data_IF_875961403858
#
_entry.id   IF_875961403858
#
_cell.length_a   1.000
_cell.length_b   1.000
_cell.length_c   1.000
_cell.angle_alpha   90.00
_cell.angle_beta   90.00
_cell.angle_gamma   90.00
#
_symmetry.space_group_name_H-M   'P 1'
#
loop_
_entity.id
_entity.type
_entity.pdbx_description
1 polymer ?
#
# COMPACT_ATOMS: atom_id res chain seq x y z
N UNK A 1 63.72 43.91 13.89
CA UNK A 1 62.48 42.89 14.75
C UNK A 1 62.12 42.30 13.07
N UNK A 2 62.41 41.46 12.71
CA UNK A 2 62.07 41.07 11.54
C UNK A 2 61.12 39.70 11.98
N UNK A 3 59.49 40.04 11.38
CA UNK A 3 58.38 38.60 11.76
C UNK A 3 58.69 37.67 10.79
N UNK A 4 58.84 36.13 11.16
CA UNK A 4 58.80 35.33 10.54
C UNK A 4 57.43 34.97 9.92
N UNK A 5 56.65 35.54 9.06
CA UNK A 5 55.84 34.86 8.22
C UNK A 5 55.99 33.03 8.13
N UNK A 6 55.20 32.68 8.74
CA UNK A 6 55.22 30.99 8.33
C UNK A 6 54.28 30.79 7.49
N UNK A 7 54.61 31.06 5.86
CA UNK A 7 53.71 30.66 4.95
C UNK A 7 53.15 29.12 5.03
N UNK A 8 51.90 29.00 5.59
CA UNK A 8 51.57 27.81 5.75
C UNK A 8 51.03 27.14 4.36
N UNK A 9 51.42 26.40 3.49
CA UNK A 9 51.27 25.59 2.49
C UNK A 9 50.27 24.08 2.74
N UNK A 10 48.91 24.93 2.83
CA UNK A 10 48.30 23.59 2.65
C UNK A 10 48.22 23.29 1.56
N UNK A 11 48.77 21.67 1.12
CA UNK A 11 48.75 20.53 0.17
C UNK A 11 47.05 20.39 -0.37
N UNK A 12 46.76 20.74 -1.53
CA UNK A 12 45.50 20.48 -2.06
C UNK A 12 45.15 19.67 -2.01
N UNK A 13 44.83 18.37 -1.38
CA UNK A 13 44.34 17.33 -0.86
C UNK A 13 44.39 17.02 0.22
N UNK A 14 44.32 17.70 1.36
CA UNK A 14 44.17 17.94 2.23
C UNK A 14 42.57 18.72 3.20
N UNK A 15 42.07 19.43 2.54
CA UNK A 15 40.87 19.56 2.44
C UNK A 15 40.15 18.86 1.73
N UNK A 16 40.18 18.13 0.60
CA UNK A 16 39.76 16.79 0.11
C UNK A 16 39.77 15.56 0.97
N UNK A 17 40.89 15.26 1.33
CA UNK A 17 40.90 14.47 2.71
C UNK A 17 40.20 14.38 3.84
N UNK A 18 39.86 15.98 4.64
CA UNK A 18 39.23 16.68 5.87
C UNK A 18 37.67 16.34 5.35
N UNK A 19 37.34 16.42 3.60
CA UNK A 19 36.01 16.58 3.44
C UNK A 19 35.48 15.13 3.51
N UNK A 20 36.51 14.17 3.05
CA UNK A 20 36.15 12.61 3.11
C UNK A 20 36.02 11.83 4.59
N UNK A 21 36.98 12.60 5.17
CA UNK A 21 36.92 12.05 6.77
C UNK A 21 35.79 12.39 7.46
N UNK A 22 35.33 13.53 6.85
CA UNK A 22 33.98 14.61 7.67
C UNK A 22 32.34 14.00 6.82
N UNK A 23 32.51 13.26 5.84
CA UNK A 23 31.15 12.27 5.78
C UNK A 23 31.54 11.17 6.05
N UNK A 24 32.75 10.55 6.23
CA UNK A 24 32.52 9.24 7.28
C UNK A 24 32.48 8.91 8.45
N UNK A 25 32.56 10.37 8.73
CA UNK A 25 32.39 10.38 10.38
C UNK A 25 30.75 11.04 10.43
N UNK A 26 30.05 11.77 9.60
CA UNK A 26 28.39 11.23 9.39
C UNK A 26 28.22 10.64 9.25
N UNK A 27 28.79 9.60 8.40
CA UNK A 27 28.26 8.42 8.15
C UNK A 27 27.82 7.38 9.48
N UNK A 28 29.08 7.46 10.42
CA UNK A 28 29.71 6.40 11.47
C UNK A 28 28.22 6.94 12.00
N UNK A 29 28.49 8.17 12.41
CA UNK A 29 27.41 8.99 13.58
C UNK A 29 25.84 8.45 13.23
N UNK A 30 25.90 8.66 11.87
CA UNK A 30 24.31 7.90 11.25
C UNK A 30 24.13 6.78 11.53
N UNK A 31 25.23 5.88 11.41
CA UNK A 31 24.62 4.09 11.76
C UNK A 31 24.48 4.14 13.29
N UNK A 32 24.96 5.25 13.70
CA UNK A 32 25.00 4.75 16.03
C UNK A 32 23.36 5.36 16.06
N UNK A 33 23.19 6.56 15.52
CA UNK A 33 22.30 6.78 15.43
C UNK A 33 20.79 6.14 15.16
N UNK A 34 20.97 5.56 14.33
CA UNK A 34 19.97 4.53 13.68
C UNK A 34 20.09 3.02 14.39
N UNK A 35 20.87 3.12 15.17
CA UNK A 35 21.31 1.36 15.98
C UNK A 35 20.62 2.24 17.17
N UNK A 36 20.53 2.93 17.28
CA UNK A 36 20.17 3.31 18.76
C UNK A 36 18.40 3.93 18.73
N UNK A 37 18.41 3.63 17.45
CA UNK A 37 16.68 3.63 17.05
C UNK A 37 16.16 5.42 17.03
N UNK A 38 17.27 6.26 17.25
CA UNK A 38 16.88 7.71 17.35
C UNK A 38 16.43 8.17 15.60
N UNK A 39 17.36 7.58 14.70
CA UNK A 39 16.66 7.62 13.63
C UNK A 39 16.12 6.61 13.10
N UNK A 40 14.52 6.68 13.05
CA UNK A 40 13.63 5.13 11.89
C UNK A 40 14.50 5.46 10.49
N UNK A 41 14.89 4.49 10.24
CA UNK A 41 15.83 4.64 8.57
C UNK A 41 14.01 3.96 8.07
N UNK A 42 13.79 5.45 7.43
CA UNK A 42 12.76 5.21 6.47
C UNK A 42 13.38 5.41 5.30
N UNK A 43 12.84 4.33 4.14
CA UNK A 43 13.58 4.30 3.04
C UNK A 43 13.67 5.39 2.48
N UNK A 44 14.66 5.62 1.72
CA UNK A 44 14.45 6.55 0.90
C UNK A 44 13.05 6.54 -0.04
N UNK A 45 12.51 5.92 -0.59
CA UNK A 45 11.71 5.80 -1.21
C UNK A 45 10.24 6.65 -0.17
N UNK A 46 10.34 6.48 1.01
CA UNK A 46 8.91 6.79 2.13
C UNK A 46 9.15 8.46 1.45
N UNK A 47 10.28 9.39 1.54
CA UNK A 47 10.49 10.37 1.25
C UNK A 47 9.95 11.44 -0.21
N UNK A 48 10.06 10.41 -0.98
CA UNK A 48 10.04 10.44 -2.29
C UNK A 48 9.30 10.60 -2.80
N UNK A 49 8.15 9.18 -2.52
CA UNK A 49 6.81 8.75 -2.92
C UNK A 49 5.62 10.75 -2.80
N UNK A 50 6.32 11.06 -1.44
CA UNK A 50 5.10 12.53 -1.71
C UNK A 50 5.36 13.64 -2.43
N UNK A 51 6.65 13.39 -2.55
CA UNK A 51 7.26 14.68 -3.41
C UNK A 51 6.98 14.20 -4.93
N UNK A 52 6.78 13.07 -5.76
CA UNK A 52 6.12 12.66 -6.91
C UNK A 52 7.56 12.87 -8.22
N UNK A 53 8.78 12.75 -6.92
CA UNK A 53 9.82 12.67 -7.99
C UNK A 53 10.39 12.07 -8.08
N UNK A 54 10.30 11.56 -9.86
CA UNK A 54 10.89 10.65 -10.47
C UNK A 54 12.31 10.25 -10.41
N UNK A 55 13.30 9.67 -9.42
CA UNK A 55 14.60 9.53 -9.90
C UNK A 55 14.52 8.35 -10.82
N UNK A 56 15.82 8.83 -11.76
CA UNK A 56 16.45 7.84 -12.83
C UNK A 56 17.14 6.90 -12.03
N UNK A 57 16.34 6.03 -11.32
CA UNK A 57 16.54 4.59 -10.48
C UNK A 57 17.44 3.91 -11.42
N UNK A 58 18.64 4.03 -11.30
CA UNK A 58 19.22 2.78 -11.03
C UNK A 58 19.20 1.84 -9.97
N UNK A 59 18.41 0.98 -10.32
CA UNK A 59 17.65 -0.34 -9.16
C UNK A 59 16.33 -0.10 -8.56
N UNK A 60 15.66 0.52 -8.29
CA UNK A 60 14.00 0.60 -8.40
C UNK A 60 13.40 -0.62 -9.19
N UNK A 61 13.13 -1.81 -8.57
CA UNK A 61 12.72 -3.19 -9.25
C UNK A 61 11.22 -2.46 -9.50
N UNK A 62 10.61 -3.00 -11.01
CA UNK A 62 9.53 -3.24 -10.75
C UNK A 62 8.72 -3.61 -10.02
N UNK A 63 7.00 -3.09 -9.42
CA UNK A 63 6.54 -3.66 -8.19
C UNK A 63 5.55 -4.31 -9.48
N UNK A 64 5.43 -5.68 -8.90
CA UNK A 64 3.70 -6.97 -9.45
C UNK A 64 2.80 -6.16 -8.68
N UNK A 65 1.26 -5.50 -9.55
CA UNK A 65 0.54 -5.26 -8.49
C UNK A 65 -0.59 -6.21 -9.48
N UNK A 66 -1.47 -6.47 -8.40
CA UNK A 66 -2.80 -7.10 -8.73
C UNK A 66 -4.14 -6.45 -8.38
N UNK A 67 -4.81 -6.14 -9.17
CA UNK A 67 -6.01 -5.69 -9.20
C UNK A 67 -6.84 -6.49 -8.44
N UNK A 68 -7.55 -6.49 -7.36
CA UNK A 68 -8.58 -7.47 -6.86
C UNK A 68 -10.00 -6.61 -6.53
N UNK A 69 -10.73 -6.77 -7.81
CA UNK A 69 -12.63 -6.89 -6.84
C UNK A 69 -13.33 -7.66 -6.59
N UNK A 70 -14.59 -7.29 -5.75
CA UNK A 70 -14.87 -8.73 -5.57
C UNK A 70 -15.70 -9.02 -6.69
N UNK A 71 -16.59 -10.12 -6.58
CA UNK A 71 -17.40 -10.67 -7.87
C UNK A 71 -18.81 -10.57 -7.51
N UNK A 72 -18.63 -9.92 -6.74
CA UNK A 72 -20.72 -8.84 -6.53
C UNK A 72 -21.43 -8.25 -7.78
N UNK A 73 -22.74 -8.17 -7.87
CA UNK A 73 -23.18 -7.04 -9.00
C UNK A 73 -23.66 -5.79 -8.45
N UNK A 74 -22.99 -5.29 -7.45
CA UNK A 74 -22.49 -3.60 -7.22
C UNK A 74 -21.24 -3.50 -7.85
N UNK A 75 -20.65 -4.47 -7.83
CA UNK A 75 -19.30 -3.96 -8.48
C UNK A 75 -19.79 -3.35 -10.41
N UNK A 76 -18.79 -2.33 -10.48
CA UNK A 76 -19.13 -1.42 -11.79
C UNK A 76 -18.36 -2.41 -12.91
N UNK A 77 -18.69 -2.36 -14.09
CA UNK A 77 -18.64 -3.62 -15.45
C UNK A 77 -16.88 -3.16 -15.96
N UNK A 78 -16.46 -1.85 -15.33
CA UNK A 78 -14.48 -2.25 -14.99
C UNK A 78 -14.04 -2.48 -14.59
N UNK A 79 -14.86 -2.53 -13.17
CA UNK A 79 -14.04 -2.99 -11.99
C UNK A 79 -13.90 -4.57 -11.64
N UNK A 80 -15.20 -4.96 -12.53
CA UNK A 80 -15.44 -6.39 -12.56
C UNK A 80 -14.63 -7.31 -13.64
N UNK A 81 -14.10 -6.60 -14.93
CA UNK A 81 -13.29 -6.79 -16.15
C UNK A 81 -12.17 -6.54 -15.30
N UNK A 82 -11.63 -5.55 -14.53
CA UNK A 82 -9.88 -5.52 -13.80
C UNK A 82 -10.05 -6.58 -12.87
N UNK A 83 -10.94 -7.26 -12.32
CA UNK A 83 -10.55 -8.37 -11.29
C UNK A 83 -9.25 -9.33 -11.63
N UNK A 84 -8.66 -9.63 -10.77
CA UNK A 84 -7.58 -10.37 -11.20
C UNK A 84 -6.61 -9.78 -12.39
N UNK A 85 -6.59 -8.84 -12.84
CA UNK A 85 -5.45 -8.67 -13.37
C UNK A 85 -4.38 -8.08 -12.92
N UNK A 86 -3.32 -8.66 -13.39
CA UNK A 86 -2.14 -8.32 -13.11
C UNK A 86 -1.20 -7.48 -14.02
N UNK A 87 -0.07 -6.74 -13.61
CA UNK A 87 0.58 -5.87 -14.44
C UNK A 87 1.85 -5.23 -13.56
N UNK A 88 3.20 -4.52 -14.29
CA UNK A 88 4.49 -4.30 -13.87
C UNK A 88 4.00 -2.94 -13.65
N UNK A 89 4.72 -2.06 -12.54
CA UNK A 89 4.25 -0.60 -12.35
C UNK A 89 5.74 0.12 -11.56
N UNK A 90 5.86 1.07 -11.72
CA UNK A 90 7.52 1.85 -11.33
C UNK A 90 6.72 2.07 -10.21
N UNK A 91 5.34 2.50 -9.70
CA UNK A 91 4.97 3.67 -8.50
C UNK A 91 3.22 3.29 -8.56
N UNK A 92 2.67 3.18 -7.20
CA UNK A 92 1.57 3.18 -6.41
C UNK A 92 -0.13 4.29 -8.10
N UNK A 93 0.60 5.35 -7.86
CA UNK A 93 -0.31 6.16 -8.81
C UNK A 93 -0.27 5.62 -10.62
N UNK A 94 0.89 4.91 -11.11
CA UNK A 94 0.30 4.20 -12.77
C UNK A 94 -0.44 3.24 -12.33
N UNK A 95 0.00 2.14 -11.22
CA UNK A 95 -1.20 1.61 -10.81
C UNK A 95 -2.61 2.22 -10.79
N UNK A 96 -2.31 3.17 -10.23
CA UNK A 96 -3.59 3.70 -9.70
C UNK A 96 -4.49 4.14 -11.20
N UNK A 97 -3.45 4.79 -11.91
CA UNK A 97 -4.20 5.18 -13.26
C UNK A 97 -4.88 4.01 -13.94
N UNK A 98 -4.19 3.09 -13.88
CA UNK A 98 -4.82 1.46 -15.10
C UNK A 98 -6.35 1.77 -14.53
N UNK A 99 -7.06 1.84 -12.77
CA UNK A 99 -8.51 1.79 -12.19
C UNK A 99 -9.28 2.45 -13.19
N UNK A 100 -10.21 2.53 -14.23
CA UNK A 100 -11.18 3.77 -14.90
C UNK A 100 -12.51 2.90 -14.45
N UNK A 101 -12.45 3.18 -12.42
CA UNK A 101 -13.99 2.84 -12.08
C UNK A 101 -15.12 3.84 -12.47
N UNK A 102 -16.06 3.49 -12.86
CA UNK A 102 -17.26 4.43 -13.37
C UNK A 102 -18.45 4.38 -12.19
N UNK A 103 -18.36 3.89 -10.72
CA UNK A 103 -19.36 3.35 -9.87
C UNK A 103 -19.65 5.04 -9.28
N UNK A 104 -20.31 5.81 -9.29
CA UNK A 104 -20.40 7.27 -8.55
C UNK A 104 -20.45 7.19 -7.30
N UNK A 105 -21.15 5.98 -6.24
CA UNK A 105 -20.50 6.03 -4.95
C UNK A 105 -19.25 5.37 -4.29
N UNK A 106 -18.29 5.05 -5.41
CA UNK A 106 -16.28 5.15 -5.77
C UNK A 106 -16.28 3.19 -5.84
N UNK A 107 -15.42 3.40 -5.59
CA UNK A 107 -14.15 2.25 -6.04
C UNK A 107 -14.30 0.89 -4.99
N UNK A 108 -14.37 0.13 -5.48
CA UNK A 108 -14.28 -1.29 -4.30
C UNK A 108 -13.65 -1.92 -4.81
N UNK A 109 -12.46 -1.74 -5.91
CA UNK A 109 -11.17 -2.38 -6.26
C UNK A 109 -10.27 -1.12 -5.60
N UNK A 110 -9.45 -2.70 -5.43
CA UNK A 110 -7.79 -2.46 -4.15
C UNK A 110 -6.65 -3.11 -5.32
N UNK A 111 -5.58 -2.32 -5.01
CA UNK A 111 -4.22 -2.56 -6.02
C UNK A 111 -3.49 -3.61 -4.85
N UNK A 112 -2.71 -4.67 -4.98
CA UNK A 112 -1.72 -5.26 -3.93
C UNK A 112 -0.82 -5.37 -4.60
N UNK A 113 0.30 -4.78 -3.75
CA UNK A 113 1.80 -4.57 -4.48
C UNK A 113 2.05 -5.80 -3.94
N UNK A 114 3.45 -6.02 -4.65
CA UNK A 114 4.13 -7.36 -4.34
C UNK A 114 5.60 -7.38 -5.14
N UNK A 115 6.55 -7.46 -4.04
CA UNK A 115 7.90 -7.24 -4.70
C UNK A 115 8.23 -8.42 -5.60
N UNK A 116 7.33 -9.13 -5.28
CA UNK A 116 7.69 -10.75 -6.44
C UNK A 116 9.01 -11.71 -6.19
N UNK A 117 9.68 -11.66 -5.18
CA UNK A 117 10.38 -12.54 -5.12
C UNK A 117 10.33 -14.10 -4.92
N UNK A 118 9.65 -14.83 -5.45
CA UNK A 118 9.83 -16.00 -5.44
C UNK A 118 9.09 -16.70 -6.67
N UNK A 119 9.25 -18.11 -7.49
CA UNK A 119 9.31 -18.79 -8.12
C UNK A 119 7.76 -17.99 -9.02
N UNK A 120 6.94 -18.94 -8.35
CA UNK A 120 5.72 -18.19 -8.78
C UNK A 120 5.41 -16.88 -8.87
N UNK A 121 5.87 -15.50 -8.37
CA UNK A 121 6.20 -14.45 -8.81
C UNK A 121 6.57 -13.69 -10.46
N UNK A 122 8.23 -14.71 -9.88
CA UNK A 122 8.64 -14.58 -11.37
C UNK A 122 8.32 -15.00 -12.41
N UNK A 123 7.46 -16.33 -12.30
CA UNK A 123 6.64 -16.68 -13.56
C UNK A 123 5.81 -15.90 -13.82
N UNK A 124 5.30 -15.34 -13.20
CA UNK A 124 4.05 -14.27 -13.62
C UNK A 124 4.42 -12.84 -14.51
N UNK A 125 5.58 -12.48 -13.80
CA UNK A 125 6.51 -11.48 -13.94
C UNK A 125 7.18 -11.52 -15.56
N UNK A 126 7.65 -12.94 -15.78
CA UNK A 126 8.09 -13.21 -17.04
C UNK A 126 6.57 -13.17 -18.17
N UNK A 127 5.33 -13.68 -17.90
CA UNK A 127 4.43 -13.47 -18.91
C UNK A 127 3.76 -11.97 -19.03
N UNK A 128 4.21 -11.48 -17.96
CA UNK A 128 3.78 -9.89 -17.78
C UNK A 128 4.53 -9.29 -18.79
N UNK A 129 6.05 -9.20 -18.62
CA UNK A 129 7.07 -9.18 -19.31
C UNK A 129 6.84 -9.20 -21.04
N UNK A 130 6.40 -11.13 -21.26
CA UNK A 130 6.29 -11.23 -22.60
C UNK A 130 5.01 -10.70 -23.14
N UNK A 131 3.77 -10.57 -22.84
CA UNK A 131 3.13 -9.92 -23.21
C UNK A 131 2.93 -8.58 -23.36
N UNK A 132 3.71 -7.68 -22.59
CA UNK A 132 4.16 -6.56 -22.65
C UNK A 132 2.28 -5.54 -22.23
N UNK A 133 1.97 -6.04 -21.13
CA UNK A 133 0.79 -5.81 -21.29
C UNK A 133 0.15 -6.68 -19.84
N UNK A 134 -1.17 -5.85 -19.28
CA UNK A 134 -1.74 -7.00 -18.51
C UNK A 134 -1.89 -8.41 -18.55
N UNK A 135 -2.14 -9.04 -17.65
CA UNK A 135 -2.19 -9.84 -17.38
C UNK A 135 -3.58 -10.13 -17.19
N UNK A 136 -4.40 -11.36 -17.73
CA UNK A 136 -5.78 -12.05 -16.22
C UNK A 136 -5.18 -12.86 -16.17
N UNK A 137 -4.98 -13.17 -14.79
CA UNK A 137 -4.51 -14.23 -13.73
C UNK A 137 -5.96 -15.32 -13.11
N UNK A 138 -6.00 -16.54 -13.18
CA UNK A 138 -6.88 -16.96 -12.85
C UNK A 138 -7.04 -16.94 -11.38
N UNK A 139 -8.10 -17.67 -10.96
CA UNK A 139 -7.67 -17.61 -9.11
C UNK A 139 -7.33 -18.77 -8.85
N UNK A 140 -6.99 -20.12 -9.41
CA UNK A 140 -5.89 -20.83 -9.38
C UNK A 140 -4.93 -20.61 -9.60
N UNK A 141 -4.41 -19.62 -10.35
CA UNK A 141 -2.95 -19.47 -10.07
C UNK A 141 -2.58 -18.15 -8.82
N UNK A 142 -3.62 -17.30 -8.66
CA UNK A 142 -3.84 -16.65 -7.39
C UNK A 142 -3.43 -17.60 -6.21
N UNK A 143 -4.12 -18.62 -6.44
CA UNK A 143 -3.94 -19.63 -5.15
C UNK A 143 -2.78 -20.36 -4.81
N UNK A 144 -2.10 -20.37 -6.25
CA UNK A 144 -0.60 -21.02 -6.14
C UNK A 144 0.28 -19.47 -6.09
N UNK A 145 0.08 -18.38 -6.15
CA UNK A 145 1.16 -17.49 -5.60
C UNK A 145 1.04 -17.85 -4.46
N UNK A 146 -0.11 -17.95 -3.53
CA UNK A 146 -0.09 -18.24 -1.76
C UNK A 146 0.53 -19.04 -1.58
N UNK A 147 0.07 -20.20 -2.30
CA UNK A 147 0.53 -21.72 -1.78
C UNK A 147 2.17 -21.36 -1.55
N UNK A 148 2.90 -20.88 -2.79
CA UNK A 148 4.57 -21.15 -3.05
C UNK A 148 4.95 -20.32 -2.33
N UNK A 149 3.77 -18.75 -1.85
CA UNK A 149 4.69 -18.44 -0.80
C UNK A 149 4.79 -18.31 0.46
N UNK A 150 3.74 -19.25 1.25
CA UNK A 150 3.12 -19.30 2.18
C UNK A 150 4.72 -20.34 2.36
N UNK A 151 5.20 -21.12 1.64
CA UNK A 151 6.32 -22.20 2.02
C UNK A 151 7.95 -21.88 1.43
N UNK A 152 8.18 -20.70 1.05
CA UNK A 152 9.30 -19.61 0.60
C UNK A 152 10.17 -18.53 1.61
N UNK A 153 10.81 -18.50 1.04
CA UNK A 153 11.82 -17.14 1.30
C UNK A 153 11.14 -16.06 0.95
N UNK A 154 10.11 -15.21 1.49
CA UNK A 154 9.31 -14.25 0.72
C UNK A 154 9.15 -12.97 1.82
N UNK A 155 9.49 -11.83 1.05
CA UNK A 155 9.58 -10.55 2.32
C UNK A 155 8.85 -10.11 3.01
N UNK A 156 8.53 -9.75 4.28
CA UNK A 156 7.12 -9.33 4.96
C UNK A 156 6.66 -8.50 4.08
N UNK A 157 6.72 -7.79 3.21
CA UNK A 157 5.78 -7.22 1.93
C UNK A 157 4.91 -7.83 1.92
N UNK A 158 5.60 -9.01 0.95
CA UNK A 158 4.98 -9.91 0.16
C UNK A 158 4.03 -11.07 0.85
N UNK A 159 4.51 -11.74 2.36
CA UNK A 159 3.77 -12.02 3.26
C UNK A 159 2.11 -11.28 3.71
N UNK A 160 2.42 -10.14 3.93
CA UNK A 160 1.09 -9.20 4.15
C UNK A 160 0.46 -9.14 3.13
N UNK A 161 0.78 -8.77 1.53
CA UNK A 161 0.01 -8.81 0.18
C UNK A 161 -0.90 -10.11 0.14
N UNK A 162 0.22 -11.44 0.67
CA UNK A 162 -0.54 -13.01 0.11
C UNK A 162 -1.48 -12.87 1.09
N UNK A 163 -1.53 -12.64 2.37
CA UNK A 163 -2.38 -12.98 3.35
C UNK A 163 -3.95 -12.15 3.00
N UNK A 164 -3.53 -10.48 2.27
CA UNK A 164 -4.45 -9.87 2.13
C UNK A 164 -5.22 -10.49 0.71
N UNK A 165 -4.42 -10.89 -0.17
CA UNK A 165 -5.10 -11.79 -1.08
C UNK A 165 -6.02 -13.18 -0.77
N UNK A 166 -5.46 -13.54 0.31
CA UNK A 166 -6.41 -14.87 1.12
C UNK A 166 -7.79 -14.64 1.56
N UNK A 167 -7.75 -13.28 2.04
CA UNK A 167 -8.62 -12.77 2.73
C UNK A 167 -10.12 -12.45 2.04
N UNK A 168 -9.20 -11.87 0.54
CA UNK A 168 -10.22 -11.41 -0.65
C UNK A 168 -11.09 -12.86 -0.33
N UNK A 169 -10.15 -13.92 -1.00
CA UNK A 169 -10.63 -15.31 -1.15
C UNK A 169 -11.62 -15.86 -0.61
N UNK A 170 -11.54 -15.67 0.93
CA UNK A 170 -12.35 -16.38 2.24
C UNK A 170 -13.40 -15.31 2.11
N UNK A 171 -13.61 -14.13 1.40
CA UNK A 171 -14.39 -13.50 1.80
C UNK A 171 -16.21 -13.93 2.12
N UNK A 172 -16.45 -15.10 1.13
CA UNK A 172 -17.46 -15.42 0.51
C UNK A 172 -17.65 -16.99 1.71
N UNK A 173 -16.48 -17.34 1.64
CA UNK A 173 -16.33 -18.60 2.15
C UNK A 173 -16.45 -19.12 3.71
N UNK A 174 -15.22 -18.14 4.23
CA UNK A 174 -15.28 -17.97 5.48
C UNK A 174 -15.11 -16.33 5.75
N UNK A 175 -16.60 -15.78 6.23
CA UNK A 175 -15.97 -14.44 6.56
C UNK A 175 -15.26 -14.06 7.75
N UNK A 176 -14.98 -15.08 8.79
CA UNK A 176 -14.48 -14.63 9.80
C UNK A 176 -12.81 -14.68 9.77
N UNK A 177 -12.58 -15.66 8.89
CA UNK A 177 -11.20 -15.85 9.09
C UNK A 177 -10.68 -14.60 7.65
N UNK A 178 -11.67 -13.93 6.89
CA UNK A 178 -11.43 -12.98 6.25
C UNK A 178 -11.13 -11.79 6.87
N UNK A 179 -12.14 -11.00 7.86
CA UNK A 179 -11.53 -10.29 8.49
C UNK A 179 -10.40 -10.24 9.61
N UNK A 180 -10.55 -11.75 10.15
CA UNK A 180 -9.16 -11.68 10.87
C UNK A 180 -7.83 -11.27 10.46
N UNK A 181 -7.79 -11.67 9.14
CA UNK A 181 -6.73 -11.21 8.15
C UNK A 181 -6.26 -9.82 7.89
N UNK A 182 -7.69 -9.26 7.76
CA UNK A 182 -7.49 -8.18 7.27
C UNK A 182 -7.15 -6.94 8.79
N UNK A 183 -7.73 -7.37 9.91
CA UNK A 183 -7.08 -6.63 11.04
C UNK A 183 -5.58 -6.87 11.61
N UNK A 184 -5.35 -8.44 10.52
CA UNK A 184 -3.43 -8.83 10.95
C UNK A 184 -3.24 -8.12 10.02
N UNK A 185 -3.41 -7.91 8.98
CA UNK A 185 -2.51 -6.97 8.28
C UNK A 185 -2.22 -5.66 8.59
N UNK A 186 -3.64 -4.92 8.92
CA UNK A 186 -3.34 -3.18 9.47
C UNK A 186 -2.56 -3.33 10.87
N UNK A 187 -2.27 -4.36 11.36
CA UNK A 187 -1.84 -4.34 12.93
C UNK A 187 -0.54 -4.71 12.80
N UNK A 188 -0.25 -5.09 11.63
CA UNK A 188 1.63 -6.13 11.14
C UNK A 188 2.47 -4.69 10.40
N UNK A 189 1.50 -3.95 9.38
CA UNK A 189 1.89 -2.68 8.36
C UNK A 189 2.39 -1.64 9.42
N UNK A 190 4.00 -1.49 8.76
CA UNK A 190 4.60 -0.44 9.28
C UNK A 190 4.44 0.31 8.03
N UNK A 191 4.33 1.75 8.54
CA UNK A 191 4.26 2.88 8.07
C UNK A 191 4.88 3.32 6.85
N UNK A 192 4.65 3.71 5.76
CA UNK A 192 5.41 3.72 4.85
C UNK A 192 5.53 2.46 3.47
N UNK A 193 6.19 1.59 4.09
CA UNK A 193 6.56 0.73 3.26
C UNK A 193 5.03 -0.26 2.68
N UNK A 194 4.55 -0.13 4.01
CA UNK A 194 2.87 -1.06 3.37
C UNK A 194 2.08 -0.22 3.15
N UNK A 195 2.08 0.75 2.56
CA UNK A 195 0.62 1.63 2.76
C UNK A 195 -0.30 1.33 1.93
N UNK A 196 -0.11 1.06 0.54
CA UNK A 196 -0.99 -0.27 -0.38
C UNK A 196 -1.41 -1.02 0.07
N UNK A 197 -1.13 -1.70 0.85
CA UNK A 197 -1.23 -2.80 1.75
C UNK A 197 -2.35 -2.29 2.50
N UNK A 198 -2.05 -1.39 3.26
CA UNK A 198 -3.09 -0.85 4.83
C UNK A 198 -4.63 -0.36 3.99
N UNK A 199 -4.23 0.42 2.82
CA UNK A 199 -5.25 1.06 1.86
C UNK A 199 -5.96 0.09 1.36
N UNK A 200 -5.80 -1.25 0.94
CA UNK A 200 -6.12 -2.19 0.17
C UNK A 200 -7.44 -3.02 1.69
N UNK A 201 -6.24 -2.98 2.49
CA UNK A 201 -7.08 -3.55 4.12
C UNK A 201 -7.87 -2.74 4.58
N UNK A 202 -8.18 -1.25 4.81
CA UNK A 202 -9.09 -0.87 5.35
C UNK A 202 -10.11 -0.45 4.13
N UNK A 203 -10.44 -0.45 2.74
CA UNK A 203 -11.20 -0.81 1.79
C UNK A 203 -11.74 -1.37 2.05
N UNK A 204 -11.04 -2.70 1.44
CA UNK A 204 -12.22 -4.22 1.73
C UNK A 204 -12.87 -4.17 3.12
N UNK A 205 -12.01 -4.27 4.45
CA UNK A 205 -12.68 -4.24 5.79
C UNK A 205 -13.63 -3.42 5.84
N UNK A 206 -13.51 -1.80 5.50
CA UNK A 206 -14.90 -0.78 5.35
C UNK A 206 -16.03 -1.55 4.57
N UNK A 207 -16.22 -1.59 3.41
CA UNK A 207 -17.03 -2.38 2.35
C UNK A 207 -17.64 -4.16 3.26
N UNK A 208 -16.87 -4.83 3.86
CA UNK A 208 -16.51 -6.00 3.82
C UNK A 208 -17.81 -6.16 5.30
N UNK A 209 -17.60 -5.24 6.42
CA UNK A 209 -18.61 -5.15 7.23
C UNK A 209 -19.82 -4.15 7.43
N UNK A 210 -19.38 -2.78 5.95
CA UNK A 210 -20.90 -2.61 5.93
C UNK A 210 -21.86 -3.67 5.02
N UNK A 211 -21.45 -4.13 4.02
CA UNK A 211 -22.28 -5.44 3.54
C UNK A 211 -22.53 -6.30 4.71
N UNK A 212 -22.20 -6.73 5.69
CA UNK A 212 -22.35 -7.70 6.74
C UNK A 212 -23.03 -7.08 7.17
N UNK A 213 -23.69 -5.89 6.87
CA UNK A 213 -24.71 -5.34 8.48
C UNK A 213 -23.73 -4.60 9.74
N UNK A 214 -22.67 -4.38 9.78
CA UNK A 214 -21.68 -4.01 11.09
C UNK A 214 -21.50 -2.70 10.75
N UNK A 215 -22.54 -1.69 10.62
CA UNK A 215 -22.35 -0.60 9.75
C UNK A 215 -21.62 0.66 11.18
N UNK A 216 -21.58 0.07 12.35
CA UNK A 216 -20.77 1.34 13.10
C UNK A 216 -19.81 0.70 13.22
N UNK A 217 -19.01 -0.92 13.01
CA UNK A 217 -17.75 -1.21 13.02
C UNK A 217 -17.10 -0.88 11.16
N UNK A 218 -17.53 -0.72 10.43
CA UNK A 218 -17.88 -0.24 9.10
C UNK A 218 -17.16 1.71 9.59
N UNK A 219 -18.15 2.06 9.90
CA UNK A 219 -18.00 3.32 10.13
C UNK A 219 -16.21 3.47 11.32
N UNK A 220 -16.39 3.14 12.03
CA UNK A 220 -15.12 2.85 12.72
C UNK A 220 -13.69 3.02 11.73
N UNK A 221 -14.09 2.16 10.95
CA UNK A 221 -12.55 1.06 9.99
C UNK A 221 -12.53 2.68 8.76
N UNK A 222 -13.41 3.08 8.67
CA UNK A 222 -13.93 4.17 7.54
C UNK A 222 -12.93 5.60 8.52
N UNK A 223 -13.53 5.91 9.50
CA UNK A 223 -12.58 6.89 10.84
C UNK A 223 -11.08 6.47 10.60
N UNK A 224 -10.83 5.39 10.78
CA UNK A 224 -9.81 4.81 11.12
C UNK A 224 -8.85 4.96 9.77
N UNK A 225 -9.37 4.65 8.58
CA UNK A 225 -8.32 5.19 6.82
C UNK A 225 -8.33 6.69 7.14
N UNK A 226 -9.17 7.29 7.71
CA UNK A 226 -8.81 9.09 7.42
C UNK A 226 -8.20 9.52 8.51
N UNK A 227 -7.65 8.68 9.72
CA UNK A 227 -7.03 9.54 10.33
C UNK A 227 -5.25 8.71 10.33
N UNK A 228 -5.41 7.62 9.40
CA UNK A 228 -4.06 7.03 9.27
C UNK A 228 -3.54 7.52 8.58
N UNK A 229 -4.38 7.86 6.70
CA UNK A 229 -3.89 8.50 5.73
C UNK A 229 -3.74 9.73 5.94
N UNK A 230 -2.63 10.64 5.68
CA UNK A 230 -2.63 12.49 5.14
C UNK A 230 -3.28 12.47 4.27
N UNK A 231 -3.21 13.85 3.80
CA UNK A 231 -4.05 13.94 2.31
C UNK A 231 -3.51 13.80 1.05
N UNK A 232 -1.74 13.97 1.58
CA UNK A 232 -0.60 14.11 0.51
C UNK A 232 -0.43 12.76 -0.32
N UNK A 233 -0.69 11.66 1.10
CA UNK A 233 -0.35 9.96 1.11
C UNK A 233 -1.73 9.57 0.36
N UNK A 234 -2.98 10.04 0.76
CA UNK A 234 -3.90 9.61 -0.04
C UNK A 234 -4.30 9.80 -1.68
N UNK A 235 -3.39 10.86 -1.60
CA UNK A 235 -3.11 11.48 -3.69
C UNK A 235 -2.44 10.60 -4.31
N UNK A 236 -1.49 9.82 -3.65
CA UNK A 236 -0.36 9.45 -4.22
C UNK A 236 -0.41 7.55 -4.62
N UNK A 237 -1.54 7.41 -3.32
CA UNK A 237 -1.87 5.78 -3.50
C UNK A 237 -3.11 5.66 -3.36
N UNK A 238 -3.93 6.66 -3.44
CA UNK A 238 -5.20 6.62 -3.68
C UNK A 238 -5.44 6.56 -4.96
N UNK A 239 -6.36 5.99 -6.20
CA UNK A 239 -7.21 6.63 -7.36
C UNK A 239 -8.48 7.49 -6.83
N UNK A 240 -8.66 8.28 -7.26
CA UNK A 240 -9.75 9.92 -7.04
C UNK A 240 -10.98 8.75 -6.52
N UNK A 241 -11.29 7.62 -7.35
CA UNK A 241 -12.23 6.90 -7.39
C UNK A 241 -12.25 5.79 -5.90
N UNK A 242 -11.17 5.53 -5.37
CA UNK A 242 -11.25 5.08 -3.95
C UNK A 242 -11.34 5.75 -3.05
N UNK A 243 -10.77 6.96 -3.40
CA UNK A 243 -10.59 8.21 -2.32
C UNK A 243 -11.95 8.61 -1.87
N UNK A 244 -12.65 9.22 -2.80
CA UNK A 244 -14.11 9.29 -3.42
C UNK A 244 -15.31 8.75 -2.98
N UNK A 245 -15.12 7.02 -2.69
CA UNK A 245 -15.67 5.72 -2.40
C UNK A 245 -15.98 5.80 -0.75
N UNK A 246 -14.53 5.85 -0.07
CA UNK A 246 -14.66 6.11 1.29
C UNK A 246 -14.79 7.18 1.84
N UNK A 247 -15.22 8.60 1.15
CA UNK A 247 -15.77 9.52 1.58
C UNK A 247 -17.04 9.12 1.27
N UNK A 248 -17.54 9.00 0.79
CA UNK A 248 -19.46 8.70 -0.02
C UNK A 248 -19.65 7.24 1.00
N UNK A 249 -18.93 6.21 1.57
CA UNK A 249 -19.48 5.23 2.13
C UNK A 249 -19.51 5.95 3.92
N UNK A 250 -18.39 7.12 4.54
CA UNK A 250 -18.59 7.18 5.74
C UNK A 250 -19.87 8.37 5.49
N UNK A 251 -19.87 9.18 4.61
CA UNK A 251 -21.81 9.78 4.85
C UNK A 251 -22.78 9.03 4.78
N UNK A 252 -22.31 8.14 4.08
CA UNK A 252 -24.08 6.93 4.07
C UNK A 252 -23.94 6.45 5.25
N UNK A 253 -22.67 6.07 5.68
CA UNK A 253 -22.81 5.11 7.43
C UNK A 253 -23.25 6.61 8.65
N UNK A 254 -22.91 7.52 8.52
CA UNK A 254 -23.34 8.49 9.25
C UNK A 254 -24.71 8.60 8.98
N UNK A 255 -24.97 9.04 8.15
CA UNK A 255 -26.74 9.13 7.59
C UNK A 255 -27.36 8.14 8.39
N UNK A 256 -27.22 6.81 7.90
CA UNK A 256 -27.78 5.45 8.26
C UNK A 256 -27.91 5.48 9.56
N UNK A 257 -26.85 5.41 10.67
CA UNK A 257 -27.03 5.53 11.75
C UNK A 257 -28.01 6.42 12.82
N UNK A 258 -27.52 7.96 12.21
CA UNK A 258 -28.70 8.85 12.56
C UNK A 258 -29.97 8.84 12.48
N UNK A 259 -30.20 8.08 11.21
CA UNK A 259 -32.07 7.64 11.00
C UNK A 259 -32.69 6.71 12.15
N UNK A 260 -31.23 5.57 12.30
CA UNK A 260 -31.54 4.19 13.11
C UNK A 260 -31.70 4.57 14.42
N UNK A 261 -30.54 5.74 15.29
CA UNK A 261 -31.29 6.18 16.32
C UNK A 261 -32.46 6.85 16.37
N UNK A 262 -32.67 7.47 15.42
CA UNK A 262 -34.03 8.29 15.60
C UNK A 262 -35.54 7.67 15.70
N UNK A 263 -35.30 6.19 14.93
CA UNK A 263 -36.29 5.29 14.99
C UNK A 263 -36.31 4.23 15.89
N UNK A 264 -35.72 4.62 17.19
CA UNK A 264 -35.84 3.71 18.76
C UNK A 264 -36.99 4.58 19.38
N UNK A 265 -37.96 5.40 18.53
CA UNK A 265 -39.19 5.67 19.36
C UNK A 265 -40.27 5.32 18.64
N UNK A 266 -41.58 5.00 19.03
CA UNK A 266 -42.32 4.82 18.47
C UNK A 266 -42.81 4.13 17.00
N UNK A 267 -42.96 2.65 17.58
CA UNK A 267 -44.17 1.99 17.16
C UNK A 267 -45.30 1.42 18.16
N UNK A 268 -46.57 2.01 18.50
CA UNK A 268 -47.46 1.38 19.17
C UNK A 268 -48.27 0.76 18.20
N UNK A 269 -49.14 -0.57 18.59
CA UNK A 269 -50.02 -1.85 18.48
C UNK A 269 -49.16 -2.54 17.43
#
# INVERSE_FOLDING_TARGET
>A
MTGIVALLIIPEEVPSLLAVLGLLFCWELHDVEVRQGRIQPKTLLAYLIPLRIELPTLGARPILFIFMARNDPRTCPRCHAAHAHAFLGRTPWEAGARIRCEDPLGCRCVIIPLEGRWPAATELDNRLSSQRGPVQVSEQDIHDLIHHGKGGKITDHDQLALRLLSAMLLEETNPQAALSWYRQALAQATKGHHTLICAAAYLRSAEFLEQSGYSKDALQVTRNFFREFTQKERDCFLTKPQYDGMVARQNRLIRSLMYSSNGAGDWPR
#
